data_IF_029798816412
#
_entry.id   IF_029798816412
#
_cell.length_a   1.000
_cell.length_b   1.000
_cell.length_c   1.000
_cell.angle_alpha   90.00
_cell.angle_beta   90.00
_cell.angle_gamma   90.00
#
_symmetry.space_group_name_H-M   'P 1'
#
loop_
_entity.id
_entity.type
_entity.pdbx_description
1 polymer ?
#
# COMPACT_ATOMS: atom_id res chain seq x y z
N UNK A 1 -25.91 -12.08 -15.76
CA UNK A 1 -25.49 -10.82 -16.45
C UNK A 1 -24.26 -10.10 -16.23
N UNK A 2 -24.19 -9.01 -16.82
CA UNK A 2 -23.02 -8.35 -16.86
C UNK A 2 -22.48 -7.61 -15.86
N UNK A 3 -21.18 -7.48 -15.84
CA UNK A 3 -20.87 -6.95 -14.86
C UNK A 3 -20.80 -5.42 -14.34
N UNK A 4 -20.40 -4.63 -13.26
CA UNK A 4 -20.60 -3.26 -13.45
C UNK A 4 -19.43 -2.92 -14.02
N UNK A 5 -19.65 -2.30 -15.27
CA UNK A 5 -19.23 -1.03 -15.79
C UNK A 5 -19.38 -0.24 -16.51
N UNK A 6 -18.85 0.68 -16.77
CA UNK A 6 -18.89 2.13 -16.88
C UNK A 6 -20.32 2.19 -17.74
N UNK A 7 -21.09 1.02 -18.65
CA UNK A 7 -22.19 1.21 -19.24
C UNK A 7 -23.37 0.83 -18.39
N UNK A 8 -23.31 0.49 -17.09
CA UNK A 8 -24.07 -0.21 -15.97
C UNK A 8 -25.11 1.25 -16.16
N UNK A 9 -26.94 0.57 -15.70
CA UNK A 9 -27.43 1.55 -15.76
C UNK A 9 -27.31 2.42 -14.54
N UNK A 10 -26.98 2.07 -13.54
CA UNK A 10 -26.99 2.76 -12.45
C UNK A 10 -25.92 3.31 -12.33
N UNK A 11 -24.17 3.49 -12.99
CA UNK A 11 -23.36 4.21 -13.60
C UNK A 11 -23.86 5.33 -14.18
N UNK A 12 -24.66 4.92 -15.87
CA UNK A 12 -25.07 5.91 -16.36
C UNK A 12 -25.91 7.42 -15.43
N UNK A 13 -27.15 6.43 -14.61
CA UNK A 13 -27.95 7.85 -13.49
C UNK A 13 -26.67 7.98 -12.74
N UNK A 14 -25.99 7.82 -11.98
CA UNK A 14 -24.71 8.14 -11.17
C UNK A 14 -24.80 10.01 -11.48
N UNK A 15 -23.76 9.32 -12.96
CA UNK A 15 -23.82 10.79 -13.86
C UNK A 15 -24.34 11.14 -14.14
N UNK A 16 -25.99 10.98 -14.71
CA UNK A 16 -26.67 12.24 -15.29
C UNK A 16 -26.85 12.78 -14.19
N UNK A 17 -26.98 12.39 -12.89
CA UNK A 17 -27.84 12.76 -11.24
C UNK A 17 -26.73 14.03 -11.11
N UNK A 18 -25.20 13.48 -11.53
CA UNK A 18 -23.74 14.38 -11.11
C UNK A 18 -24.22 16.04 -12.03
N UNK A 19 -24.66 15.76 -13.48
CA UNK A 19 -24.23 16.40 -14.13
C UNK A 19 -25.61 17.30 -13.74
N UNK A 20 -26.66 16.43 -13.55
CA UNK A 20 -28.36 17.34 -13.43
C UNK A 20 -28.35 18.71 -12.21
N UNK A 21 -27.02 17.92 -11.29
CA UNK A 21 -27.22 18.47 -10.11
C UNK A 21 -25.95 19.97 -10.17
N UNK A 22 -25.18 19.64 -11.19
CA UNK A 22 -24.07 20.43 -11.08
C UNK A 22 -22.83 20.18 -10.44
N UNK A 23 -22.94 19.15 -9.72
CA UNK A 23 -21.81 18.22 -8.65
C UNK A 23 -20.58 18.82 -9.59
N UNK A 24 -19.32 18.40 -8.87
CA UNK A 24 -17.79 18.35 -9.51
C UNK A 24 -17.69 16.79 -8.66
N UNK A 25 -18.71 16.27 -7.79
CA UNK A 25 -18.23 14.42 -7.41
C UNK A 25 -19.97 13.96 -7.00
N UNK A 26 -20.10 12.71 -7.64
CA UNK A 26 -20.84 11.64 -6.84
C UNK A 26 -20.90 10.18 -6.62
N UNK A 27 -21.00 9.81 -5.23
CA UNK A 27 -20.38 8.64 -5.01
C UNK A 27 -21.61 7.64 -3.68
N UNK A 28 -21.46 6.78 -4.46
CA UNK A 28 -22.03 5.90 -4.53
C UNK A 28 -21.80 4.67 -3.31
N UNK A 29 -22.05 4.64 -2.19
CA UNK A 29 -21.26 3.71 -0.78
C UNK A 29 -22.43 2.29 -0.75
N UNK A 30 -22.80 1.33 -1.32
CA UNK A 30 -23.99 0.12 -0.92
C UNK A 30 -22.70 -0.88 -0.34
N UNK A 31 -23.32 -1.70 0.67
CA UNK A 31 -23.15 -2.95 1.40
C UNK A 31 -24.61 -3.67 1.79
N UNK A 32 -23.69 -5.13 1.71
CA UNK A 32 -24.72 -5.99 1.76
C UNK A 32 -24.13 -7.11 2.90
N UNK A 33 -24.76 -7.06 4.29
CA UNK A 33 -23.66 -7.83 5.52
C UNK A 33 -24.70 -8.67 5.64
N UNK A 34 -23.89 -9.57 6.77
CA UNK A 34 -25.11 -10.49 7.89
C UNK A 34 -26.07 -11.65 6.60
N UNK A 35 -24.82 -12.36 6.03
CA UNK A 35 -24.89 -13.26 4.75
C UNK A 35 -25.88 -12.72 3.90
N UNK A 36 -26.05 -11.61 3.62
CA UNK A 36 -27.00 -11.17 2.31
C UNK A 36 -28.76 -10.45 3.28
N UNK A 37 -28.62 -10.61 3.98
CA UNK A 37 -29.86 -10.00 5.00
C UNK A 37 -29.92 -8.34 4.75
N UNK A 38 -28.73 -7.93 5.37
CA UNK A 38 -28.76 -6.24 5.66
C UNK A 38 -28.15 -5.45 4.24
N UNK A 39 -28.96 -4.68 3.69
CA UNK A 39 -28.43 -3.66 2.99
C UNK A 39 -28.37 -2.32 3.34
N UNK A 40 -27.49 -1.75 3.07
CA UNK A 40 -27.41 -0.49 3.42
C UNK A 40 -26.92 0.40 2.15
N UNK A 41 -27.14 1.73 1.69
CA UNK A 41 -27.20 2.08 0.86
C UNK A 41 -26.62 3.76 0.97
N UNK A 42 -26.21 4.93 0.69
CA UNK A 42 -25.42 5.90 0.85
C UNK A 42 -24.83 6.61 -0.42
N UNK A 43 -25.76 8.11 -0.77
CA UNK A 43 -25.07 8.73 -1.95
C UNK A 43 -24.54 9.99 -1.52
N UNK A 44 -23.27 9.92 -1.62
CA UNK A 44 -22.72 11.60 -1.33
C UNK A 44 -22.44 12.31 -2.51
N UNK A 45 -22.79 13.38 -2.00
CA UNK A 45 -22.46 14.65 -3.13
C UNK A 45 -21.23 15.40 -2.29
N UNK A 46 -20.51 15.94 -3.87
CA UNK A 46 -19.71 17.10 -3.48
C UNK A 46 -19.98 18.08 -4.53
N UNK A 47 -19.80 19.54 -4.04
CA UNK A 47 -20.33 20.55 -4.90
C UNK A 47 -18.91 21.11 -5.24
N UNK A 48 -19.00 21.88 -6.44
CA UNK A 48 -18.00 22.57 -7.01
C UNK A 48 -16.53 23.22 -5.89
N UNK A 49 -17.25 23.92 -4.84
CA UNK A 49 -16.76 24.11 -3.72
C UNK A 49 -16.02 23.46 -2.73
N UNK A 50 -16.57 22.13 -3.00
CA UNK A 50 -15.78 21.01 -2.12
C UNK A 50 -16.91 20.97 -1.30
N UNK A 51 -18.33 21.30 -0.94
CA UNK A 51 -19.24 21.03 0.37
C UNK A 51 -19.86 19.90 0.00
N UNK A 52 -20.07 19.49 0.94
CA UNK A 52 -20.49 17.71 1.38
C UNK A 52 -21.79 17.46 1.62
N UNK A 53 -22.99 17.20 1.01
CA UNK A 53 -24.18 16.41 1.14
C UNK A 53 -24.29 15.48 0.91
N UNK A 54 -25.60 14.52 1.39
CA UNK A 54 -26.04 13.32 1.45
C UNK A 54 -27.04 13.47 0.63
N UNK A 55 -27.26 12.15 0.09
CA UNK A 55 -28.36 11.89 -1.01
C UNK A 55 -29.27 10.53 -0.43
N UNK A 56 -30.37 10.16 -0.89
CA UNK A 56 -30.91 9.19 -1.27
C UNK A 56 -31.25 8.08 -2.35
N UNK A 57 -30.84 6.97 -3.18
CA UNK A 57 -31.18 6.21 -3.98
C UNK A 57 -32.25 5.83 -3.92
N UNK A 58 -33.07 6.51 -5.63
CA UNK A 58 -34.02 6.30 -6.05
C UNK A 58 -34.12 4.74 -5.93
N UNK A 59 -35.69 4.23 -5.48
CA UNK A 59 -36.08 2.59 -5.66
C UNK A 59 -35.48 2.08 -6.45
N UNK A 60 -35.59 2.31 -7.34
CA UNK A 60 -35.13 1.57 -9.12
C UNK A 60 -34.13 1.21 -9.22
N UNK A 61 -33.19 2.19 -8.79
CA UNK A 61 -31.61 2.23 -8.65
C UNK A 61 -31.47 1.58 -7.38
N UNK A 62 -31.74 1.48 -6.30
CA UNK A 62 -31.36 0.55 -5.13
C UNK A 62 -31.74 -0.49 -5.66
N UNK A 63 -32.52 -1.10 -5.93
CA UNK A 63 -33.24 -2.30 -6.77
C UNK A 63 -32.21 -2.79 -7.33
N UNK A 64 -31.66 -2.54 -8.12
CA UNK A 64 -30.70 -2.96 -9.53
C UNK A 64 -29.28 -3.17 -8.61
N UNK A 65 -29.02 -2.00 -7.32
CA UNK A 65 -27.78 -2.48 -6.67
C UNK A 65 -27.91 -3.23 -5.53
N UNK A 66 -29.12 -3.61 -5.25
CA UNK A 66 -29.14 -4.64 -4.40
C UNK A 66 -29.34 -5.97 -4.86
N UNK A 67 -29.78 -6.20 -6.00
CA UNK A 67 -29.80 -7.48 -6.90
C UNK A 67 -28.41 -7.88 -7.30
N UNK A 68 -28.19 -6.94 -7.59
CA UNK A 68 -26.29 -7.17 -7.92
C UNK A 68 -25.53 -7.72 -6.46
N UNK A 69 -25.58 -6.77 -5.64
CA UNK A 69 -24.80 -7.62 -4.45
C UNK A 69 -24.89 -8.82 -3.65
N UNK A 70 -26.74 -9.14 -4.37
CA UNK A 70 -26.92 -10.53 -3.81
C UNK A 70 -26.64 -11.95 -4.13
N UNK A 71 -26.60 -11.23 -5.95
CA UNK A 71 -25.77 -11.85 -6.77
C UNK A 71 -24.56 -12.57 -6.49
N UNK A 72 -24.09 -11.73 -6.08
CA UNK A 72 -22.32 -11.47 -5.93
C UNK A 72 -22.20 -12.58 -4.46
N UNK A 73 -23.09 -12.47 -3.56
CA UNK A 73 -23.30 -12.53 -2.50
C UNK A 73 -23.42 -14.81 -2.55
N UNK A 74 -24.56 -14.61 -3.58
CA UNK A 74 -25.37 -15.75 -3.72
C UNK A 74 -23.87 -16.91 -5.01
N UNK A 75 -23.08 -16.08 -5.33
CA UNK A 75 -22.06 -16.91 -6.37
C UNK A 75 -20.94 -17.60 -5.41
N UNK A 76 -20.50 -17.22 -4.31
CA UNK A 76 -19.70 -17.64 -2.83
C UNK A 76 -20.69 -16.99 -2.03
N UNK A 77 -21.38 -17.41 -0.74
CA UNK A 77 -21.38 -16.90 0.71
C UNK A 77 -20.43 -17.23 1.70
N UNK A 78 -19.30 -18.04 1.20
CA UNK A 78 -18.22 -17.50 2.20
C UNK A 78 -17.50 -16.12 2.11
N UNK A 79 -17.95 -15.16 1.15
CA UNK A 79 -17.17 -13.86 0.76
C UNK A 79 -17.65 -12.96 1.90
N UNK A 80 -19.05 -13.39 2.77
CA UNK A 80 -19.59 -12.58 4.18
C UNK A 80 -19.80 -10.82 3.33
N UNK A 81 -19.35 -10.17 4.36
CA UNK A 81 -19.98 -8.67 3.89
C UNK A 81 -19.34 -8.29 2.44
N UNK A 82 -20.48 -7.87 1.75
CA UNK A 82 -19.70 -6.96 0.53
C UNK A 82 -20.49 -5.90 0.33
N UNK A 83 -19.13 -5.06 0.04
CA UNK A 83 -19.11 -2.94 -0.28
C UNK A 83 -18.81 -2.92 -1.48
N UNK A 84 -20.12 -2.02 -2.16
CA UNK A 84 -19.74 -1.86 -3.55
C UNK A 84 -19.68 -0.07 -3.35
N UNK A 85 -18.68 0.36 -3.94
CA UNK A 85 -18.41 1.81 -4.11
C UNK A 85 -18.15 1.91 -6.02
N UNK A 86 -18.92 3.12 -5.93
CA UNK A 86 -19.12 4.22 -7.41
C UNK A 86 -19.00 5.07 -6.87
N UNK A 87 -18.12 5.76 -7.92
CA UNK A 87 -17.33 7.08 -7.74
C UNK A 87 -17.85 8.01 -9.34
N UNK A 88 -18.35 8.81 -9.40
CA UNK A 88 -18.26 9.40 -10.74
C UNK A 88 -17.81 11.28 -10.55
N UNK A 89 -16.64 11.36 -11.07
CA UNK A 89 -16.24 12.73 -11.07
C UNK A 89 -16.56 13.79 -12.48
N UNK A 90 -16.43 14.65 -12.31
CA UNK A 90 -16.90 16.13 -13.51
C UNK A 90 -15.75 15.65 -14.61
N UNK A 91 -14.78 15.64 -14.63
CA UNK A 91 -13.58 15.34 -15.47
C UNK A 91 -12.74 13.74 -15.83
N UNK A 92 -13.33 12.62 -14.93
CA UNK A 92 -12.40 11.60 -14.76
C UNK A 92 -13.69 10.42 -15.50
N UNK A 93 -13.51 9.36 -15.76
CA UNK A 93 -14.04 7.73 -16.00
C UNK A 93 -14.46 7.89 -14.56
N UNK A 94 -15.63 6.97 -14.71
CA UNK A 94 -16.12 6.07 -13.24
C UNK A 94 -15.08 4.75 -12.51
N UNK A 95 -15.40 5.37 -11.03
CA UNK A 95 -14.64 4.53 -10.64
C UNK A 95 -14.86 3.62 -9.82
N UNK A 96 -15.29 2.03 -10.29
CA UNK A 96 -16.45 1.37 -9.45
C UNK A 96 -15.37 0.28 -8.83
N UNK A 97 -15.46 0.07 -7.37
CA UNK A 97 -14.90 -1.28 -6.60
C UNK A 97 -15.88 -2.02 -6.03
N UNK A 98 -15.39 -3.46 -5.99
CA UNK A 98 -16.70 -4.28 -5.54
C UNK A 98 -15.62 -5.12 -4.23
N UNK A 99 -15.60 -4.76 -3.37
CA UNK A 99 -14.93 -5.46 -2.18
C UNK A 99 -15.51 -6.74 -1.64
N UNK A 100 -15.05 -7.79 -1.02
CA UNK A 100 -15.70 -9.01 0.09
C UNK A 100 -15.01 -9.11 1.39
N UNK A 101 -15.48 -9.10 2.60
CA UNK A 101 -15.39 -9.35 3.57
C UNK A 101 -14.01 -10.48 3.42
N UNK A 102 -14.24 -11.83 2.46
CA UNK A 102 -13.21 -12.86 2.42
C UNK A 102 -12.41 -11.96 1.72
N UNK A 103 -11.94 -11.51 0.51
CA UNK A 103 -10.77 -11.06 0.12
C UNK A 103 -10.28 -10.12 1.17
N UNK A 104 -10.74 -9.37 1.92
CA UNK A 104 -10.08 -8.50 3.08
C UNK A 104 -9.74 -8.99 3.99
N UNK A 105 -10.20 -10.30 4.42
CA UNK A 105 -9.38 -10.89 5.59
C UNK A 105 -8.03 -11.84 4.62
N UNK A 106 -8.31 -12.36 3.87
CA UNK A 106 -6.85 -12.97 2.92
C UNK A 106 -6.06 -11.41 2.71
N UNK A 107 -6.38 -10.29 2.39
CA UNK A 107 -5.57 -9.37 2.32
C UNK A 107 -4.56 -8.96 3.76
N UNK A 108 -5.50 -8.91 4.45
CA UNK A 108 -5.15 -8.82 6.36
C UNK A 108 -4.09 -9.98 6.61
N UNK A 109 -4.89 -11.03 6.41
CA UNK A 109 -3.83 -12.14 6.77
C UNK A 109 -2.20 -12.79 5.75
N UNK A 110 -2.69 -12.11 4.75
CA UNK A 110 -1.33 -12.04 3.93
C UNK A 110 -0.29 -11.22 4.33
N UNK A 111 -0.58 -9.76 4.80
CA UNK A 111 0.05 -8.53 5.27
C UNK A 111 0.37 -9.12 6.47
N UNK A 112 -0.33 -9.90 7.39
CA UNK A 112 0.06 -10.12 8.95
C UNK A 112 0.82 -11.30 8.75
N UNK A 113 1.48 -12.36 8.15
CA UNK A 113 2.32 -13.21 7.86
C UNK A 113 3.45 -12.66 6.84
N UNK A 114 3.67 -12.20 6.56
CA UNK A 114 4.45 -11.09 5.83
C UNK A 114 5.15 -10.49 7.09
N UNK A 115 4.04 -9.49 7.91
CA UNK A 115 5.22 -8.87 8.87
C UNK A 115 5.59 -9.42 10.12
N UNK A 116 4.85 -11.22 10.48
CA UNK A 116 5.11 -11.64 11.54
C UNK A 116 6.45 -12.35 11.40
N UNK A 117 7.19 -12.10 10.02
CA UNK A 117 8.56 -12.80 10.48
C UNK A 117 9.42 -11.35 10.65
N UNK A 118 9.50 -10.38 10.66
CA UNK A 118 10.51 -9.51 11.27
C UNK A 118 10.57 -9.31 12.19
N UNK A 119 11.46 -8.49 12.96
CA UNK A 119 12.14 -8.33 14.19
C UNK A 119 11.82 -6.58 14.26
N UNK A 120 11.13 -6.04 14.71
CA UNK A 120 10.80 -5.09 15.21
C UNK A 120 11.38 -3.97 16.14
N UNK A 121 12.29 -4.89 16.72
CA UNK A 121 13.01 -4.06 17.66
C UNK A 121 14.72 -3.36 16.85
N UNK A 122 14.65 -1.75 17.40
CA UNK A 122 15.47 -1.28 17.08
C UNK A 122 16.85 -1.89 16.53
N UNK A 123 17.70 -1.90 15.91
CA UNK A 123 18.57 -2.88 15.85
C UNK A 123 20.13 -2.31 17.04
N UNK A 124 19.88 -0.87 17.39
CA UNK A 124 20.81 -0.74 18.39
C UNK A 124 21.76 0.15 17.82
N UNK A 125 22.47 0.59 19.07
CA UNK A 125 24.51 1.57 18.71
C UNK A 125 25.13 1.00 18.59
N UNK A 126 25.13 -0.69 19.09
CA UNK A 126 26.35 -1.31 18.84
C UNK A 126 26.59 -1.95 17.12
N UNK A 127 24.91 -2.21 17.04
CA UNK A 127 25.22 -3.22 15.53
C UNK A 127 25.46 -1.67 14.59
N UNK A 128 25.07 -0.80 14.62
CA UNK A 128 25.06 0.51 13.71
C UNK A 128 26.50 0.68 13.84
N UNK A 129 27.22 0.80 14.93
CA UNK A 129 28.48 1.07 14.99
C UNK A 129 29.52 0.31 13.98
N UNK A 130 29.08 -1.08 14.26
CA UNK A 130 30.08 -2.15 13.09
C UNK A 130 30.02 -1.99 12.01
N UNK A 131 28.52 -1.73 11.72
CA UNK A 131 28.29 -1.21 10.39
C UNK A 131 29.31 -0.04 9.69
N UNK A 132 29.12 1.15 10.11
CA UNK A 132 29.97 1.84 9.82
C UNK A 132 31.84 1.86 10.16
N UNK A 133 31.96 1.24 10.76
CA UNK A 133 33.43 0.67 10.92
C UNK A 133 33.35 -0.30 9.73
N UNK A 134 32.83 -1.27 8.93
CA UNK A 134 32.80 -1.65 7.58
C UNK A 134 32.73 -0.55 6.44
N UNK A 135 32.22 0.26 6.64
CA UNK A 135 32.04 1.47 6.00
C UNK A 135 33.40 2.47 6.14
N UNK A 136 34.01 2.60 6.59
CA UNK A 136 34.90 3.11 7.14
C UNK A 136 35.69 2.68 6.72
N UNK A 137 36.47 1.45 6.72
CA UNK A 137 37.11 0.21 6.12
C UNK A 137 37.22 0.23 4.18
N UNK A 138 35.93 1.15 3.43
CA UNK A 138 36.33 1.15 2.61
C UNK A 138 35.17 -0.01 1.76
N UNK A 139 34.29 -0.70 3.06
CA UNK A 139 33.27 -1.92 2.65
C UNK A 139 32.37 -1.29 2.29
N UNK A 140 31.21 -2.19 1.30
CA UNK A 140 29.78 -1.69 1.33
C UNK A 140 28.74 -2.91 1.45
N UNK A 141 27.93 -2.27 2.33
CA UNK A 141 26.91 -3.57 1.93
C UNK A 141 25.80 -3.38 0.80
N UNK A 142 25.41 -4.78 0.54
CA UNK A 142 24.01 -4.74 -0.50
C UNK A 142 23.39 -5.63 -0.25
N UNK A 143 22.45 -5.70 -1.00
CA UNK A 143 21.74 -6.80 -0.91
C UNK A 143 20.67 -6.50 -2.54
N UNK A 144 20.57 -7.70 -3.31
CA UNK A 144 20.12 -7.37 -4.73
C UNK A 144 18.37 -7.55 -4.09
N UNK A 145 17.90 -6.50 -4.97
CA UNK A 145 16.72 -6.50 -5.25
C UNK A 145 16.09 -7.06 -6.15
N UNK A 146 16.50 -6.66 -7.52
CA UNK A 146 16.19 -7.37 -8.99
C UNK A 146 17.91 -7.78 -9.21
N UNK A 147 17.84 -9.35 -9.73
CA UNK A 147 18.95 -9.55 -10.50
C UNK A 147 18.97 -8.92 -12.00
N UNK A 148 17.55 -9.15 -12.51
CA UNK A 148 17.75 -9.05 -13.99
C UNK A 148 18.29 -7.58 -14.60
N UNK A 149 17.99 -6.89 -13.58
CA UNK A 149 17.50 -4.79 -13.63
C UNK A 149 19.33 -4.84 -13.11
N UNK A 150 19.94 -5.75 -12.12
CA UNK A 150 21.10 -5.64 -11.50
C UNK A 150 20.88 -4.23 -10.21
N UNK A 151 19.80 -3.98 -9.50
CA UNK A 151 19.25 -3.03 -8.63
C UNK A 151 19.37 -3.49 -7.35
N UNK A 152 19.95 -2.89 -6.74
CA UNK A 152 20.74 -3.34 -5.38
C UNK A 152 20.33 -2.25 -4.44
N UNK A 153 19.79 -2.69 -3.14
CA UNK A 153 20.26 -1.87 -2.04
C UNK A 153 21.47 -1.50 -1.31
N UNK A 154 22.00 -0.37 -0.65
CA UNK A 154 22.83 -0.13 -0.17
C UNK A 154 23.24 0.37 0.43
N UNK A 155 24.00 0.16 1.66
CA UNK A 155 24.75 1.15 2.77
C UNK A 155 26.28 0.85 1.88
N UNK A 156 26.97 2.54 1.50
CA UNK A 156 27.83 2.70 1.46
C UNK A 156 28.37 4.14 1.67
N UNK A 157 29.72 4.25 1.92
CA UNK A 157 30.61 5.57 2.07
C UNK A 157 31.48 6.29 0.61
N UNK A 158 30.87 7.00 -0.09
CA UNK A 158 31.47 8.03 -0.91
C UNK A 158 32.59 8.43 -0.85
N UNK A 159 33.57 8.70 -1.93
CA UNK A 159 34.83 9.56 -1.40
C UNK A 159 34.86 10.87 -0.80
N UNK A 160 33.37 11.85 -0.79
CA UNK A 160 33.25 12.91 -0.27
C UNK A 160 32.59 12.72 1.45
N UNK A 161 33.04 11.53 1.75
CA UNK A 161 32.79 10.98 3.30
C UNK A 161 32.06 10.93 3.94
N UNK A 162 30.78 11.54 2.71
CA UNK A 162 29.26 11.27 3.66
C UNK A 162 28.86 9.63 3.64
N UNK A 163 28.16 9.25 4.75
CA UNK A 163 27.06 8.06 4.69
C UNK A 163 26.08 7.70 3.53
N UNK A 164 25.57 7.05 3.40
CA UNK A 164 24.35 6.77 2.18
C UNK A 164 23.84 5.49 2.24
N UNK A 165 22.64 5.34 2.11
CA UNK A 165 21.85 4.68 2.05
C UNK A 165 20.97 4.85 0.49
N UNK A 166 20.45 4.09 -0.06
CA UNK A 166 19.96 3.76 -1.21
C UNK A 166 20.27 2.83 -2.20
N UNK A 167 19.85 3.44 -3.50
CA UNK A 167 19.52 2.19 -4.54
C UNK A 167 21.42 2.43 -5.37
N UNK A 168 21.49 1.06 -5.81
CA UNK A 168 23.00 1.16 -7.21
C UNK A 168 22.77 -0.04 -7.44
N UNK A 169 23.15 0.43 -9.22
CA UNK A 169 22.65 -0.08 -10.22
C UNK A 169 23.99 -0.79 -10.53
N UNK A 170 23.68 -2.24 -11.53
CA UNK A 170 25.20 -2.89 -11.54
C UNK A 170 26.42 -1.83 -12.47
N UNK A 171 25.64 -1.56 -13.44
CA UNK A 171 26.25 -0.21 -14.69
C UNK A 171 27.16 1.26 -13.73
N UNK A 172 26.82 1.28 -12.50
CA UNK A 172 27.67 2.24 -11.37
C UNK A 172 27.19 3.08 -10.96
N UNK A 173 25.32 3.12 -11.19
CA UNK A 173 25.30 4.40 -10.82
C UNK A 173 24.08 3.97 -9.09
N UNK A 174 23.99 5.46 -8.70
CA UNK A 174 23.92 4.98 -7.37
C UNK A 174 22.89 6.66 -7.11
N UNK A 175 22.27 5.94 -5.92
CA UNK A 175 20.76 6.94 -6.01
C UNK A 175 20.88 6.63 -4.85
N UNK A 176 20.83 8.23 -4.10
CA UNK A 176 21.25 8.14 -2.25
C UNK A 176 19.37 8.71 -1.97
N UNK A 177 18.99 7.98 -1.24
CA UNK A 177 17.26 7.70 -0.70
C UNK A 177 17.66 8.56 0.29
N UNK A 178 18.58 8.66 1.34
CA UNK A 178 18.82 9.32 2.79
C UNK A 178 20.72 9.73 2.54
N UNK A 179 21.27 10.72 2.81
CA UNK A 179 22.83 11.06 2.93
C UNK A 179 22.75 11.31 4.42
N UNK A 180 24.20 11.07 5.02
CA UNK A 180 24.09 11.72 6.41
C UNK A 180 25.62 12.75 6.42
N UNK A 181 25.91 13.28 7.25
CA UNK A 181 27.03 14.27 7.31
C UNK A 181 28.63 13.63 7.94
N UNK A 182 27.90 13.23 9.30
CA UNK A 182 28.72 12.64 10.09
C UNK A 182 28.26 10.97 10.43
N UNK A 183 29.15 10.50 10.60
CA UNK A 183 29.23 8.99 11.69
C UNK A 183 28.40 8.81 12.50
N UNK A 184 28.43 9.70 13.92
CA UNK A 184 27.13 9.70 14.53
C UNK A 184 26.11 9.83 14.41
N UNK A 185 25.13 10.69 13.38
CA UNK A 185 23.96 11.24 12.33
C UNK A 185 23.48 9.35 11.72
N UNK A 186 24.83 8.61 10.90
CA UNK A 186 24.45 7.65 9.94
C UNK A 186 24.30 6.52 11.35
N UNK A 187 24.88 6.48 12.97
CA UNK A 187 25.10 5.71 13.62
C UNK A 187 23.67 5.71 14.40
N UNK A 188 23.11 7.08 14.37
CA UNK A 188 21.64 7.06 15.07
C UNK A 188 20.47 6.85 14.20
N UNK A 189 20.45 7.31 13.05
CA UNK A 189 19.83 6.52 12.07
C UNK A 189 19.77 5.14 12.09
N UNK A 190 20.50 4.54 11.67
CA UNK A 190 20.13 3.05 11.25
C UNK A 190 20.21 2.66 12.71
N UNK A 191 20.37 2.84 14.51
CA UNK A 191 20.25 2.00 15.69
C UNK A 191 18.81 2.27 15.72
N UNK A 192 18.34 3.07 15.15
CA UNK A 192 16.63 3.16 15.01
C UNK A 192 15.94 2.64 14.07
N UNK A 193 16.75 1.94 13.19
CA UNK A 193 15.97 1.12 12.26
C UNK A 193 15.27 0.32 12.62
N UNK A 194 14.44 -1.28 12.43
CA UNK A 194 14.25 -2.49 12.28
C UNK A 194 14.17 -3.19 10.80
N UNK A 195 13.94 -4.22 11.06
CA UNK A 195 13.65 -5.22 9.76
C UNK A 195 12.66 -4.86 8.85
N UNK A 196 11.41 -4.72 10.19
CA UNK A 196 9.80 -3.69 9.35
C UNK A 196 10.07 -2.55 8.80
N UNK A 197 11.10 -1.44 9.08
CA UNK A 197 11.37 -0.10 8.67
C UNK A 197 11.83 -0.48 7.26
N UNK A 198 12.93 -1.29 7.17
CA UNK A 198 13.30 -1.73 6.05
C UNK A 198 13.02 -2.23 4.80
N UNK A 199 12.22 -2.83 5.41
CA UNK A 199 10.99 -3.88 4.44
C UNK A 199 10.03 -3.01 3.90
N UNK A 200 9.65 -2.24 5.15
CA UNK A 200 8.20 -1.51 4.29
C UNK A 200 8.41 0.06 3.54
N UNK A 201 10.05 0.54 3.60
CA UNK A 201 10.56 1.72 2.82
C UNK A 201 10.90 1.70 1.45
N UNK A 202 10.84 0.45 1.18
CA UNK A 202 10.58 0.17 -0.72
C UNK A 202 9.20 0.32 -0.84
N UNK A 203 8.30 -0.55 -0.72
CA UNK A 203 7.17 -0.92 -0.99
C UNK A 203 6.22 -0.77 -0.26
N UNK A 204 5.71 0.34 0.27
CA UNK A 204 4.94 0.22 1.03
C UNK A 204 3.40 -0.02 1.30
N UNK A 205 3.30 0.06 -0.16
CA UNK A 205 1.55 -0.78 -0.27
C UNK A 205 1.72 -2.38 -0.76
N UNK A 206 2.88 -2.66 -1.26
CA UNK A 206 3.07 -4.32 -1.32
C UNK A 206 3.77 -4.99 -0.18
N UNK A 207 3.15 -5.70 0.79
CA UNK A 207 3.21 -6.81 1.49
C UNK A 207 3.75 -8.11 0.98
N UNK A 208 3.67 -8.24 0.25
CA UNK A 208 4.32 -9.62 -0.43
C UNK A 208 5.61 -9.03 -1.08
N UNK A 209 5.93 -8.00 -1.53
CA UNK A 209 7.30 -7.43 -1.27
C UNK A 209 8.29 -7.29 -0.36
N UNK A 210 7.96 -7.27 0.35
CA UNK A 210 8.30 -6.68 2.07
C UNK A 210 9.34 -7.26 2.55
N UNK A 211 9.64 -8.57 2.11
CA UNK A 211 10.60 -10.20 2.99
C UNK A 211 11.67 -9.95 1.60
N UNK A 212 11.69 -9.01 0.42
CA UNK A 212 12.45 -9.61 -0.84
C UNK A 212 13.41 -8.19 -0.52
N UNK A 213 14.61 -8.47 -0.68
CA UNK A 213 15.54 -7.43 -1.25
C UNK A 213 15.99 -6.60 0.07
N UNK A 214 15.81 -6.81 0.85
CA UNK A 214 15.75 -5.96 1.87
C UNK A 214 17.10 -6.37 3.01
N UNK A 215 17.29 -5.00 3.64
CA UNK A 215 18.28 -5.32 5.19
C UNK A 215 17.29 -6.45 6.38
N UNK A 216 18.28 -6.53 6.43
CA UNK A 216 17.40 -6.96 8.29
C UNK A 216 18.62 -7.89 9.32
N UNK A 217 18.13 -8.00 10.53
CA UNK A 217 19.03 -8.12 11.68
C UNK A 217 20.21 -9.29 10.98
N UNK A 218 19.49 -10.48 10.74
CA UNK A 218 20.36 -11.39 10.04
C UNK A 218 21.34 -11.44 9.15
N UNK A 219 21.16 -10.73 7.95
CA UNK A 219 21.93 -9.43 7.07
C UNK A 219 22.59 -9.05 7.61
N UNK A 220 22.60 -8.27 8.86
CA UNK A 220 23.85 -7.90 9.25
C UNK A 220 24.46 -8.75 10.30
N UNK A 221 24.39 -9.56 10.89
CA UNK A 221 24.75 -10.45 11.38
C UNK A 221 25.74 -11.43 11.19
N UNK A 222 24.95 -11.88 9.80
CA UNK A 222 26.20 -12.35 8.92
C UNK A 222 27.42 -11.54 8.63
N UNK A 223 26.91 -9.95 7.90
CA UNK A 223 28.05 -9.39 7.28
C UNK A 223 29.56 -8.42 8.84
N UNK A 224 28.52 -8.58 9.66
CA UNK A 224 29.47 -7.86 10.88
C UNK A 224 29.83 -9.08 12.11
N UNK A 225 29.16 -9.65 11.67
CA UNK A 225 29.78 -11.14 12.69
C UNK A 225 29.75 -11.24 14.06
N UNK A 226 28.54 -10.28 14.45
CA UNK A 226 27.79 -10.15 16.04
C UNK A 226 25.87 -10.40 15.44
N UNK A 227 25.59 -10.73 16.85
CA UNK A 227 24.39 -10.82 17.37
C UNK A 227 23.91 -9.17 17.81
N UNK A 228 22.92 -9.05 17.75
CA UNK A 228 22.11 -7.70 18.50
C UNK A 228 21.10 -8.02 18.98
#
# INVERSE_FOLDING_TARGET
MEPLTENSDIVRWLREERANRGLARIELSAALKYQGEIYDDTLLFTAPDGALSFGTLPDAQRTQVQALLRQHHAEETARGNIELTVICDATSAPSIRLTDELQRRRAEQEQAQAEAHFDTRPYGRALAQRVAEILDAGGELTVTIDPREGLLRALWKPDSGTYAHGLRYAEGDSEALATFASRDEFIRWLAERSDEVFAKEDRPEDPLSWGHGTFNRAFFVRKTGQRS
#
